data_IF_162414826876
#
_entry.id   IF_162414826876
#
_cell.length_a   1.000
_cell.length_b   1.000
_cell.length_c   1.000
_cell.angle_alpha   90.00
_cell.angle_beta   90.00
_cell.angle_gamma   90.00
#
_symmetry.space_group_name_H-M   'P 1'
#
loop_
_entity.id
_entity.type
_entity.pdbx_description
1 polymer ?
#
# COMPACT_ATOMS: atom_id res chain seq x y z
N UNK A 1 -3.22 -8.09 -15.15
CA UNK A 1 -3.58 -6.30 -15.57
C UNK A 1 -4.93 -6.38 -15.13
N UNK A 2 -5.74 -7.37 -15.54
CA UNK A 2 -7.21 -7.10 -15.56
C UNK A 2 -7.88 -7.35 -14.00
N UNK A 3 -7.04 -8.21 -13.42
CA UNK A 3 -8.05 -8.27 -11.64
C UNK A 3 -7.78 -6.65 -10.63
N UNK A 4 -6.78 -6.13 -11.38
CA UNK A 4 -6.06 -4.91 -10.56
C UNK A 4 -7.62 -3.76 -10.83
N UNK A 5 -7.54 -3.81 -12.05
CA UNK A 5 -8.37 -2.55 -12.50
C UNK A 5 -9.91 -2.79 -12.26
N UNK A 6 -10.27 -4.21 -12.23
CA UNK A 6 -12.08 -4.87 -11.73
C UNK A 6 -11.89 -4.97 -10.30
N UNK A 7 -11.14 -4.66 -9.36
CA UNK A 7 -10.87 -4.90 -8.14
C UNK A 7 -10.97 -2.91 -7.45
N UNK A 8 -10.64 -2.35 -8.16
CA UNK A 8 -10.66 -1.10 -8.11
C UNK A 8 -12.04 -0.17 -8.53
N UNK A 9 -13.21 -1.11 -9.59
CA UNK A 9 -14.04 -0.52 -10.11
C UNK A 9 -15.75 -1.01 -9.25
N UNK A 10 -14.79 -1.69 -7.83
CA UNK A 10 -16.24 -2.33 -6.95
C UNK A 10 -16.24 -1.06 -5.32
N UNK A 11 -16.99 0.01 -6.18
CA UNK A 11 -17.45 0.65 -4.98
C UNK A 11 -17.19 0.83 -3.54
N UNK A 12 -15.87 1.73 -2.71
CA UNK A 12 -16.26 3.35 -2.48
C UNK A 12 -15.05 4.15 -2.91
N UNK A 13 -14.89 5.19 -3.53
CA UNK A 13 -14.26 6.54 -3.32
C UNK A 13 -13.01 5.81 -3.81
N UNK A 14 -12.70 5.30 -5.16
CA UNK A 14 -11.19 5.27 -5.49
C UNK A 14 -11.01 6.60 -6.44
N UNK A 15 -10.05 7.77 -5.61
CA UNK A 15 -9.82 9.15 -6.39
C UNK A 15 -8.35 8.59 -7.10
N UNK A 16 -8.57 8.87 -8.57
CA UNK A 16 -7.54 8.66 -9.52
C UNK A 16 -6.77 10.13 -8.91
N UNK A 17 -5.34 9.83 -8.58
CA UNK A 17 -4.33 10.96 -8.00
C UNK A 17 -3.71 11.30 -9.19
N UNK A 18 -4.19 12.50 -9.13
CA UNK A 18 -3.49 13.82 -9.55
C UNK A 18 -3.59 14.53 -7.90
N UNK A 19 -1.97 14.91 -7.71
CA UNK A 19 -1.68 15.28 -6.75
C UNK A 19 -2.15 16.77 -6.12
N UNK A 20 -3.31 17.29 -6.33
CA UNK A 20 -3.68 18.33 -5.69
C UNK A 20 -4.05 18.42 -4.11
N UNK A 21 -4.11 19.86 -3.90
CA UNK A 21 -3.82 20.34 -2.39
C UNK A 21 -5.13 20.30 -1.42
N UNK A 22 -6.65 19.65 -2.54
CA UNK A 22 -7.92 19.20 -2.16
C UNK A 22 -7.82 17.46 -1.46
N UNK A 23 -6.64 16.73 -1.26
CA UNK A 23 -6.90 15.36 -0.96
C UNK A 23 -6.24 14.91 0.49
N UNK A 24 -4.69 16.84 0.60
CA UNK A 24 -4.43 16.87 1.79
C UNK A 24 -5.28 17.15 2.76
N UNK A 25 -6.42 17.88 2.22
CA UNK A 25 -7.04 18.58 3.25
C UNK A 25 -8.06 17.19 4.60
N UNK A 26 -8.42 16.42 3.31
CA UNK A 26 -9.07 14.70 3.81
C UNK A 26 -8.41 14.10 4.51
N UNK A 27 -7.11 14.23 4.89
CA UNK A 27 -6.46 13.52 5.75
C UNK A 27 -6.70 14.29 6.91
N UNK A 28 -6.71 13.56 8.30
CA UNK A 28 -7.41 14.37 9.31
C UNK A 28 -6.08 15.27 9.82
N UNK A 29 -6.02 16.75 9.67
CA UNK A 29 -5.20 17.36 10.23
C UNK A 29 -5.03 17.29 12.21
N UNK A 30 -3.93 16.98 12.39
CA UNK A 30 -3.62 16.65 13.68
C UNK A 30 -4.50 17.90 14.51
N UNK A 31 -5.29 18.12 15.29
CA UNK A 31 -5.94 18.82 16.13
C UNK A 31 -4.54 20.03 16.59
N UNK A 32 -4.78 21.07 16.33
CA UNK A 32 -4.80 22.18 16.76
C UNK A 32 -4.71 23.46 16.06
N UNK A 33 -6.04 25.04 15.18
CA UNK A 33 -5.74 25.71 14.96
C UNK A 33 -6.96 26.49 14.73
N UNK A 34 -7.59 26.84 15.89
CA UNK A 34 -8.68 28.19 16.18
C UNK A 34 -8.46 28.97 14.83
N UNK A 35 -9.17 29.30 13.92
CA UNK A 35 -9.32 30.26 13.79
C UNK A 35 -10.20 30.80 12.34
N UNK A 36 -11.79 31.34 12.82
CA UNK A 36 -12.46 32.63 11.72
C UNK A 36 -12.90 32.47 10.65
N UNK A 37 -13.93 32.09 10.54
CA UNK A 37 -14.99 32.85 9.55
C UNK A 37 -15.00 32.80 7.83
N UNK A 38 -16.20 31.80 7.83
CA UNK A 38 -16.96 31.95 6.11
C UNK A 38 -16.45 31.89 5.37
N UNK A 39 -16.84 30.05 4.98
CA UNK A 39 -16.80 30.03 3.58
C UNK A 39 -17.59 28.77 3.30
N UNK A 40 -19.31 28.92 2.55
CA UNK A 40 -20.33 27.81 2.98
C UNK A 40 -20.30 26.39 2.05
N UNK A 41 -20.06 25.55 2.53
CA UNK A 41 -20.98 24.65 1.68
C UNK A 41 -19.63 22.83 2.17
N UNK A 42 -19.92 22.68 3.39
CA UNK A 42 -18.86 21.30 3.36
C UNK A 42 -19.83 20.82 4.43
N UNK A 43 -20.41 19.00 4.01
CA UNK A 43 -20.74 18.59 4.28
C UNK A 43 -19.90 17.79 5.70
N UNK A 44 -19.94 18.66 6.58
CA UNK A 44 -19.58 17.61 8.25
C UNK A 44 -20.22 16.39 8.18
N UNK A 45 -19.34 15.52 7.77
CA UNK A 45 -19.71 14.39 8.99
C UNK A 45 -19.97 14.44 10.72
N UNK A 46 -20.70 14.38 11.00
CA UNK A 46 -20.87 14.55 12.56
C UNK A 46 -19.52 13.30 13.09
N UNK A 47 -18.71 13.28 13.67
CA UNK A 47 -17.85 12.07 14.17
C UNK A 47 -18.06 12.87 15.79
N UNK A 48 -18.98 11.94 16.33
CA UNK A 48 -19.30 12.12 17.80
C UNK A 48 -18.82 10.96 18.46
N UNK A 49 -17.36 11.84 19.13
CA UNK A 49 -16.92 11.06 20.47
C UNK A 49 -15.97 10.13 19.93
N UNK A 50 -14.38 10.60 20.09
CA UNK A 50 -13.17 9.65 20.38
C UNK A 50 -12.38 10.05 21.47
N UNK A 51 -12.16 9.99 22.43
CA UNK A 51 -10.94 9.67 23.20
C UNK A 51 -9.88 8.80 22.82
N UNK A 52 -8.63 9.15 22.62
CA UNK A 52 -7.55 8.24 21.70
C UNK A 52 -7.75 7.89 20.25
N UNK A 53 -7.16 8.47 19.75
CA UNK A 53 -7.19 8.76 18.16
C UNK A 53 -6.70 7.40 17.63
N UNK A 54 -7.87 6.72 17.16
CA UNK A 54 -7.64 5.80 15.91
C UNK A 54 -6.57 6.47 14.84
N UNK A 55 -5.74 5.10 14.29
CA UNK A 55 -4.81 5.98 13.19
C UNK A 55 -5.45 5.95 11.82
N UNK A 56 -4.79 6.81 11.44
CA UNK A 56 -5.79 6.90 9.81
C UNK A 56 -4.98 6.18 8.78
N UNK A 57 -5.63 5.11 8.41
CA UNK A 57 -5.00 4.02 7.14
C UNK A 57 -5.31 4.61 6.33
N UNK A 58 -4.69 4.85 5.38
CA UNK A 58 -4.50 5.16 3.89
C UNK A 58 -3.62 3.78 2.61
N UNK A 59 -4.95 3.07 2.42
CA UNK A 59 -4.22 2.68 0.75
C UNK A 59 -3.94 3.15 -0.57
N UNK A 60 -2.80 2.76 -0.97
CA UNK A 60 -2.05 3.12 -2.47
C UNK A 60 -1.70 2.24 -3.15
N UNK A 61 -3.11 1.71 -3.91
CA UNK A 61 -2.98 0.55 -5.05
C UNK A 61 -2.57 1.06 -6.49
N UNK A 62 -2.28 0.26 -7.44
CA UNK A 62 -1.70 0.54 -8.33
C UNK A 62 -0.36 -0.14 -9.40
N UNK A 63 -0.99 -0.55 -9.96
CA UNK A 63 0.47 -1.71 -10.98
C UNK A 63 1.73 -1.27 -10.69
N UNK A 64 2.29 -2.37 -10.69
CA UNK A 64 3.90 -2.83 -10.94
C UNK A 64 4.90 -1.26 -11.43
N UNK A 65 5.86 -0.82 -10.56
CA UNK A 65 6.43 0.39 -11.38
C UNK A 65 5.52 1.49 -11.97
N UNK A 66 3.81 1.48 -11.27
CA UNK A 66 3.24 2.62 -11.33
C UNK A 66 3.67 4.08 -10.82
N UNK A 67 4.48 3.97 -9.90
CA UNK A 67 4.86 5.06 -8.93
C UNK A 67 4.16 5.25 -7.42
N UNK A 68 3.82 4.34 -7.13
CA UNK A 68 2.76 4.17 -5.70
C UNK A 68 4.07 4.53 -4.30
N UNK A 69 5.20 4.02 -4.50
CA UNK A 69 6.27 4.69 -3.45
C UNK A 69 7.06 5.91 -3.57
N UNK A 70 6.68 6.40 -4.67
CA UNK A 70 6.76 8.11 -5.17
C UNK A 70 5.70 8.43 -4.89
N UNK A 71 4.67 8.19 -4.47
CA UNK A 71 3.70 9.14 -3.85
C UNK A 71 3.23 9.05 -2.86
N UNK A 72 3.67 7.83 -1.79
CA UNK A 72 3.79 7.46 -0.43
C UNK A 72 4.42 8.24 -0.20
N UNK A 73 6.33 8.71 -0.18
CA UNK A 73 7.04 9.90 -0.55
C UNK A 73 6.87 10.62 -0.51
N UNK A 74 6.34 11.13 -1.46
CA UNK A 74 5.35 12.79 -1.25
C UNK A 74 4.18 13.22 0.06
N UNK A 75 3.27 12.18 0.26
CA UNK A 75 2.70 12.07 1.15
C UNK A 75 3.15 12.55 2.28
N UNK A 76 4.38 11.52 2.75
CA UNK A 76 5.01 11.48 4.15
C UNK A 76 6.14 12.72 4.39
N UNK A 77 5.76 13.58 2.93
CA UNK A 77 7.25 14.54 3.03
C UNK A 77 6.03 15.94 3.28
N UNK A 78 4.91 15.96 2.87
CA UNK A 78 3.75 16.82 3.49
C UNK A 78 3.18 16.68 4.84
N UNK A 79 2.59 15.53 4.91
CA UNK A 79 1.85 14.86 6.22
C UNK A 79 2.89 14.68 7.58
N UNK A 80 4.19 14.60 7.11
CA UNK A 80 4.52 13.81 8.72
C UNK A 80 5.14 15.28 8.62
N UNK A 81 5.11 16.98 8.74
CA UNK A 81 6.01 17.99 9.46
C UNK A 81 4.80 17.97 10.16
N UNK A 82 3.04 17.38 10.52
CA UNK A 82 2.20 17.94 11.04
C UNK A 82 2.11 16.61 12.05
N UNK A 83 2.35 15.13 11.74
CA UNK A 83 2.49 14.36 12.64
C UNK A 83 3.22 13.37 12.39
N UNK A 84 2.99 12.00 13.04
CA UNK A 84 3.79 10.44 12.78
C UNK A 84 3.22 9.83 11.50
N UNK A 85 3.51 9.84 10.47
CA UNK A 85 3.24 8.62 8.77
C UNK A 85 3.96 7.71 8.78
N UNK A 86 3.51 6.69 8.80
CA UNK A 86 4.53 5.52 8.70
C UNK A 86 3.66 4.40 7.38
N UNK A 87 4.49 3.77 6.22
CA UNK A 87 4.45 3.02 5.18
C UNK A 87 4.78 1.66 4.99
N UNK A 88 3.81 0.97 4.91
CA UNK A 88 4.10 -0.34 4.70
C UNK A 88 3.65 -0.96 3.31
N UNK A 89 4.73 -1.81 3.17
CA UNK A 89 4.67 -2.31 1.52
C UNK A 89 3.49 -3.74 1.81
N UNK A 90 2.78 -3.59 0.75
CA UNK A 90 2.59 -5.75 0.73
C UNK A 90 2.82 -6.32 0.44
N UNK A 91 4.27 -5.86 -0.15
CA UNK A 91 5.05 -6.73 -0.67
C UNK A 91 6.11 -7.65 0.82
N UNK A 92 5.66 -7.04 1.87
CA UNK A 92 6.37 -7.30 3.43
C UNK A 92 5.04 -9.13 3.72
N UNK A 93 4.24 -8.92 2.95
CA UNK A 93 3.06 -9.94 3.45
C UNK A 93 3.41 -11.22 2.25
N UNK A 94 3.88 -11.74 1.46
CA UNK A 94 4.21 -12.14 0.28
C UNK A 94 4.63 -13.66 1.31
N UNK A 95 4.08 -14.71 1.05
CA UNK A 95 4.09 -15.87 1.83
C UNK A 95 5.60 -16.65 0.71
N UNK A 96 5.96 -17.12 1.50
CA UNK A 96 7.18 -18.48 1.57
C UNK A 96 7.07 -19.18 0.13
N UNK A 97 7.94 -19.06 -0.44
CA UNK A 97 7.47 -20.25 -1.88
C UNK A 97 7.51 -21.86 -0.96
N UNK A 98 6.43 -22.49 -1.41
CA UNK A 98 6.72 -24.10 -0.91
C UNK A 98 7.78 -24.80 -2.14
N UNK A 99 8.16 -25.58 -1.77
CA UNK A 99 9.67 -26.42 -2.25
C UNK A 99 9.13 -26.38 -4.02
N UNK A 100 7.62 -27.07 -4.38
CA UNK A 100 6.91 -27.15 -5.25
C UNK A 100 6.73 -25.70 -6.72
N UNK A 101 6.54 -24.61 -5.42
CA UNK A 101 6.53 -23.78 -5.85
C UNK A 101 7.57 -22.93 -6.18
N UNK A 102 8.49 -23.09 -5.57
CA UNK A 102 10.13 -22.75 -5.62
C UNK A 102 10.69 -23.28 -6.94
N UNK A 103 10.05 -24.85 -7.27
CA UNK A 103 10.38 -25.62 -8.38
C UNK A 103 9.69 -24.45 -9.79
N UNK A 104 8.33 -24.44 -9.43
CA UNK A 104 7.95 -23.67 -10.62
C UNK A 104 8.79 -22.30 -11.23
N UNK A 105 8.87 -20.89 -9.70
CA UNK A 105 9.52 -20.22 -9.82
C UNK A 105 10.58 -20.02 -10.72
N UNK A 106 11.62 -21.31 -10.20
CA UNK A 106 12.61 -21.55 -11.06
C UNK A 106 12.74 -21.80 -12.57
N UNK A 107 11.65 -22.48 -13.19
CA UNK A 107 10.82 -22.42 -14.53
C UNK A 107 10.65 -21.36 -14.97
N UNK A 108 10.17 -19.82 -14.17
CA UNK A 108 9.30 -18.77 -14.75
C UNK A 108 8.02 -19.14 -14.99
N UNK A 109 7.34 -20.30 -14.44
CA UNK A 109 6.12 -20.70 -14.40
C UNK A 109 5.14 -20.45 -13.10
N UNK A 110 5.62 -19.22 -12.21
CA UNK A 110 5.18 -19.16 -10.76
C UNK A 110 4.54 -17.31 -11.02
N UNK A 111 3.24 -17.93 -10.78
CA UNK A 111 2.76 -16.50 -11.36
C UNK A 111 2.66 -15.22 -9.62
N UNK A 112 3.57 -14.03 -9.45
CA UNK A 112 3.81 -13.75 -8.68
C UNK A 112 2.50 -12.39 -8.49
N UNK A 113 1.88 -12.40 -9.14
CA UNK A 113 1.16 -11.34 -9.52
C UNK A 113 -0.58 -11.80 -9.11
N UNK A 114 -0.74 -13.26 -8.78
CA UNK A 114 -2.04 -14.19 -8.07
C UNK A 114 -1.89 -13.72 -7.08
N UNK A 115 -3.36 -13.24 -6.30
CA UNK A 115 -3.33 -12.99 -4.89
C UNK A 115 -2.86 -14.13 -4.29
N UNK A 116 -3.15 -14.99 -4.18
CA UNK A 116 -2.97 -16.11 -2.92
C UNK A 116 -1.32 -16.55 -2.50
N UNK A 117 -0.40 -15.87 -3.37
CA UNK A 117 0.97 -15.22 -3.15
C UNK A 117 1.24 -13.68 -2.16
N UNK A 118 0.12 -13.87 -1.11
CA UNK A 118 -0.10 -12.80 0.09
C UNK A 118 -0.64 -13.61 0.68
N UNK A 119 0.04 -13.43 2.02
CA UNK A 119 -0.38 -13.27 3.30
C UNK A 119 -1.51 -12.36 4.09
N UNK A 120 -2.86 -12.54 3.64
CA UNK A 120 -3.65 -11.59 3.52
C UNK A 120 -4.36 -11.97 4.77
N UNK A 121 -4.45 -12.97 5.57
CA UNK A 121 -4.62 -12.87 6.86
C UNK A 121 -3.36 -12.33 7.94
N UNK A 122 -2.37 -12.56 7.98
CA UNK A 122 -1.03 -11.65 8.30
C UNK A 122 -1.19 -10.27 8.12
N UNK A 123 -1.71 -9.91 7.07
CA UNK A 123 -2.06 -8.73 6.76
C UNK A 123 -2.75 -7.82 7.55
N UNK A 124 -4.28 -8.37 7.58
CA UNK A 124 -4.80 -8.12 8.27
C UNK A 124 -5.13 -8.01 9.47
N UNK A 125 -4.43 -9.13 10.22
CA UNK A 125 -4.34 -9.00 11.78
C UNK A 125 -3.41 -7.77 11.96
N UNK A 126 -2.13 -7.94 11.20
CA UNK A 126 -1.41 -6.59 11.87
C UNK A 126 -1.72 -5.15 11.37
N UNK A 127 -2.53 -4.85 10.56
CA UNK A 127 -3.47 -3.63 9.98
C UNK A 127 -4.84 -3.60 11.73
N UNK A 128 -5.12 -4.71 11.99
CA UNK A 128 -5.76 -4.35 13.07
C UNK A 128 -5.28 -3.90 14.33
N UNK A 129 -3.65 -4.69 14.68
CA UNK A 129 -2.87 -3.96 15.55
C UNK A 129 -2.26 -2.72 15.27
N UNK A 130 -2.17 -2.36 14.53
CA UNK A 130 -2.11 -0.70 14.29
C UNK A 130 -3.30 -0.08 14.06
N UNK A 131 -4.46 -0.17 14.09
CA UNK A 131 -5.83 0.05 14.48
C UNK A 131 -5.90 0.52 16.03
N UNK A 132 -5.33 -0.75 17.05
CA UNK A 132 -5.10 -0.62 18.18
C UNK A 132 -3.65 0.25 18.58
N UNK A 133 -2.95 1.07 18.04
CA UNK A 133 -1.70 1.43 18.54
C UNK A 133 -0.87 0.30 18.85
N UNK A 134 -0.91 -0.91 18.66
CA UNK A 134 0.38 -1.60 19.09
C UNK A 134 1.48 -1.48 18.06
N UNK A 135 2.38 -1.93 18.77
CA UNK A 135 3.90 -2.36 17.57
C UNK A 135 3.86 -3.34 16.98
N UNK A 136 4.06 -3.21 15.97
CA UNK A 136 3.65 -4.02 15.48
C UNK A 136 4.74 -4.68 14.48
N UNK A 137 5.61 -5.92 14.28
CA UNK A 137 6.47 -6.62 13.51
C UNK A 137 6.39 -6.99 12.18
N UNK A 138 6.59 -6.61 10.71
CA UNK A 138 6.57 -6.87 9.72
C UNK A 138 7.67 -8.11 9.25
N UNK A 139 7.07 -8.58 8.39
CA UNK A 139 8.24 -9.46 7.99
C UNK A 139 9.19 -9.18 6.83
N UNK A 140 10.49 -9.42 6.64
CA UNK A 140 11.22 -8.89 5.58
C UNK A 140 11.44 -10.17 4.42
N UNK A 141 10.71 -9.38 3.65
CA UNK A 141 10.65 -10.26 1.88
C UNK A 141 11.85 -10.26 0.88
N UNK A 142 12.47 -10.66 0.80
CA UNK A 142 13.77 -11.07 -0.01
C UNK A 142 13.10 -11.28 -1.90
N UNK A 143 13.30 -10.78 -2.25
CA UNK A 143 12.59 -10.36 -4.08
C UNK A 143 13.61 -11.14 -5.12
N UNK A 144 15.17 -11.29 -4.78
CA UNK A 144 16.04 -12.68 -5.22
C UNK A 144 15.56 -13.80 -4.37
N UNK A 145 15.64 -14.12 -3.62
CA UNK A 145 15.43 -15.47 -3.10
C UNK A 145 14.35 -16.05 -2.98
N UNK A 146 13.14 -14.86 -3.67
CA UNK A 146 11.75 -14.98 -3.23
C UNK A 146 11.17 -15.75 -1.84
N UNK A 147 11.99 -15.23 -0.49
CA UNK A 147 11.72 -15.90 0.60
C UNK A 147 11.25 -14.89 1.66
N UNK A 148 10.82 -14.97 2.54
CA UNK A 148 10.94 -14.17 3.51
C UNK A 148 12.25 -14.71 4.62
N UNK A 149 12.71 -13.81 4.83
CA UNK A 149 13.93 -14.03 5.70
C UNK A 149 14.02 -14.36 7.27
N UNK A 150 14.52 -14.98 7.52
CA UNK A 150 14.19 -15.68 9.06
C UNK A 150 14.63 -15.06 9.74
N UNK A 151 14.12 -14.38 11.09
CA UNK A 151 14.43 -13.34 12.20
C UNK A 151 14.65 -12.18 11.72
N UNK A 152 14.41 -11.72 10.66
CA UNK A 152 14.39 -10.67 10.41
C UNK A 152 12.98 -10.17 10.05
N UNK A 153 12.60 -8.28 11.07
CA UNK A 153 11.42 -8.31 11.23
C UNK A 153 12.12 -6.36 11.14
N UNK A 154 10.67 -5.67 10.46
CA UNK A 154 10.78 -4.21 10.70
C UNK A 154 9.32 -3.93 11.38
N UNK A 155 10.04 -3.23 12.55
CA UNK A 155 9.26 -2.90 13.90
C UNK A 155 8.60 -1.21 13.44
N UNK A 156 7.54 -1.27 13.47
CA UNK A 156 6.51 -0.50 13.07
C UNK A 156 5.59 0.10 14.55
N UNK A 157 6.53 1.67 14.75
CA UNK A 157 5.66 2.19 15.68
C UNK A 157 4.12 2.46 15.55
N UNK A 158 3.71 2.89 16.26
CA UNK A 158 2.00 3.90 16.55
C UNK A 158 2.23 4.97 15.36
N UNK A 159 1.48 5.44 14.89
CA UNK A 159 1.03 6.44 14.21
C UNK A 159 0.30 6.88 13.55
N UNK A 160 -0.39 8.05 13.45
CA UNK A 160 -1.58 8.92 13.01
C UNK A 160 -1.61 8.44 12.18
N UNK A 161 -1.13 8.29 10.61
CA UNK A 161 -1.13 8.03 9.60
C UNK A 161 -0.73 7.06 9.32
N UNK A 162 -1.22 5.90 8.71
CA UNK A 162 -0.30 4.75 8.31
C UNK A 162 -0.98 4.65 6.30
N UNK A 163 0.28 4.70 5.52
CA UNK A 163 0.39 4.29 4.38
C UNK A 163 0.74 2.95 4.11
N UNK A 164 -0.34 2.26 3.09
CA UNK A 164 -0.29 1.14 2.91
C UNK A 164 -0.05 0.93 1.54
N UNK A 165 0.87 0.37 0.52
CA UNK A 165 1.18 0.34 -0.71
C UNK A 165 0.83 -1.00 -1.42
N UNK A 166 0.52 -1.30 -2.11
CA UNK A 166 0.17 -2.66 -3.04
C UNK A 166 -0.28 -2.92 -4.13
N UNK A 167 0.19 -3.66 -5.23
CA UNK A 167 -0.60 -4.10 -6.31
C UNK A 167 -1.55 -4.40 -6.25
N UNK A 168 -2.17 -5.16 -4.87
CA UNK A 168 -3.46 -6.17 -5.10
C UNK A 168 -4.21 -5.87 -3.58
N UNK A 169 -3.86 -4.98 -2.95
CA UNK A 169 -4.25 -4.26 -1.82
C UNK A 169 -5.59 -4.16 -1.44
N UNK A 170 -6.29 -3.67 -2.69
CA UNK A 170 -8.26 -3.43 -2.78
C UNK A 170 -8.48 -5.26 -3.36
N UNK A 171 -7.81 -6.11 -3.68
CA UNK A 171 -8.05 -7.28 -4.21
C UNK A 171 -9.51 -7.96 -2.96
N UNK A 172 -8.91 -8.09 -1.90
CA UNK A 172 -9.69 -8.80 -0.50
C UNK A 172 -10.49 -7.71 0.05
N UNK A 173 -11.84 -8.40 0.05
CA UNK A 173 -12.85 -7.21 0.51
C UNK A 173 -12.32 -6.78 2.22
N UNK A 174 -12.07 -8.11 2.93
CA UNK A 174 -11.99 -7.72 4.32
C UNK A 174 -10.92 -7.12 4.57
N UNK A 175 -9.47 -6.72 4.17
CA UNK A 175 -8.45 -5.82 3.29
C UNK A 175 -9.04 -4.85 3.48
N UNK A 176 -9.71 -4.17 2.08
CA UNK A 176 -10.53 -2.95 1.45
C UNK A 176 -11.68 -2.37 2.31
N UNK A 177 -12.34 -3.22 3.24
CA UNK A 177 -12.72 -2.25 3.94
C UNK A 177 -12.45 -2.09 5.20
N UNK A 178 -10.78 -1.86 5.83
CA UNK A 178 -10.11 -1.53 6.70
C UNK A 178 -9.90 -0.16 6.58
N UNK A 179 -9.59 0.72 5.23
CA UNK A 179 -8.76 1.55 4.75
C UNK A 179 -9.92 2.91 5.00
N UNK A 180 -9.70 3.90 5.43
CA UNK A 180 -10.31 5.52 5.23
C UNK A 180 -10.63 5.74 3.97
N UNK A 181 -9.28 5.67 3.31
CA UNK A 181 -9.16 5.87 2.16
C UNK A 181 -8.19 5.51 1.26
N UNK A 182 -8.43 5.48 -0.14
CA UNK A 182 -8.09 4.37 -0.76
C UNK A 182 -7.79 5.42 -2.04
N UNK A 183 -6.68 5.07 -2.74
CA UNK A 183 -5.88 6.00 -3.58
C UNK A 183 -5.60 4.82 -5.01
N UNK A 184 -5.82 5.00 -6.28
CA UNK A 184 -5.28 4.57 -7.40
C UNK A 184 -4.15 5.48 -7.98
N UNK A 185 -2.57 4.60 -8.27
CA UNK A 185 -2.14 5.03 -8.77
C UNK A 185 -1.65 4.80 -10.59
N UNK A 186 -3.04 5.30 -10.92
CA UNK A 186 -2.72 5.20 -12.72
C UNK A 186 -1.61 5.65 -13.50
N UNK A 187 -0.93 4.57 -14.47
CA UNK A 187 -0.07 5.25 -14.90
C UNK A 187 0.14 4.26 -16.30
N UNK A 188 0.54 5.01 -17.65
CA UNK A 188 0.56 3.59 -18.96
C UNK A 188 1.35 2.93 -19.13
N UNK A 189 0.64 1.41 -19.23
CA UNK A 189 1.61 0.15 -19.13
C UNK A 189 2.76 0.13 -19.87
N UNK A 190 2.98 0.97 -20.95
CA UNK A 190 4.25 1.21 -21.26
C UNK A 190 5.13 1.56 -20.77
N UNK A 191 5.12 2.64 -20.18
CA UNK A 191 5.63 3.95 -19.20
C UNK A 191 6.14 2.65 -18.17
N UNK A 192 5.21 1.72 -16.98
CA UNK A 192 5.48 0.75 -16.73
C UNK A 192 6.50 -0.09 -16.22
N UNK A 193 6.03 -0.96 -17.75
CA UNK A 193 7.27 -1.79 -18.77
C UNK A 193 8.32 -1.02 -18.57
N UNK A 194 8.77 -0.32 -19.15
CA UNK A 194 9.85 0.46 -19.22
C UNK A 194 10.92 0.32 -17.65
N UNK A 195 9.80 0.52 -16.70
CA UNK A 195 10.78 0.90 -15.35
C UNK A 195 10.97 -0.08 -14.54
N UNK A 196 9.63 -1.10 -14.95
CA UNK A 196 9.42 -2.49 -14.07
C UNK A 196 11.57 -3.22 -14.82
N UNK A 197 11.57 -3.01 -16.26
CA UNK A 197 12.87 -3.62 -17.30
C UNK A 197 13.95 -3.19 -16.18
N UNK A 198 14.00 -2.10 -15.89
CA UNK A 198 14.69 -1.20 -15.43
C UNK A 198 15.14 -1.67 -14.33
N UNK A 199 14.13 -1.60 -13.61
CA UNK A 199 14.47 -1.69 -11.84
C UNK A 199 15.00 -3.63 -11.70
N UNK A 200 13.57 -4.30 -12.32
CA UNK A 200 13.88 -6.11 -11.77
C UNK A 200 15.47 -6.60 -12.67
N UNK A 201 15.67 -6.40 -13.70
CA UNK A 201 17.67 -6.41 -14.50
C UNK A 201 18.16 -5.95 -13.55
N UNK A 202 18.25 -4.34 -13.11
CA UNK A 202 19.39 -3.81 -12.61
C UNK A 202 19.62 -4.32 -10.82
N UNK A 203 18.34 -4.11 -10.37
CA UNK A 203 17.90 -4.27 -9.02
C UNK A 203 17.78 -5.90 -8.37
N UNK A 204 17.46 -6.41 -9.36
CA UNK A 204 17.19 -8.11 -8.72
C UNK A 204 17.88 -8.91 -9.67
N UNK A 205 18.58 -8.77 -10.75
CA UNK A 205 19.47 -9.37 -11.37
C UNK A 205 18.59 -10.55 -12.12
N UNK A 206 17.15 -10.16 -12.58
CA UNK A 206 16.39 -10.97 -13.15
C UNK A 206 16.93 -10.73 -14.72
N UNK A 207 16.85 -12.02 -15.68
CA UNK A 207 16.64 -12.26 -17.10
C UNK A 207 15.86 -11.49 -17.59
N UNK A 208 16.19 -10.62 -18.70
CA UNK A 208 15.21 -9.25 -19.63
C UNK A 208 13.92 -10.44 -20.22
N UNK A 209 14.12 -11.19 -20.91
CA UNK A 209 12.98 -12.29 -21.39
C UNK A 209 12.51 -12.24 -20.37
N UNK A 210 12.36 -13.30 -19.21
CA UNK A 210 11.71 -13.21 -17.88
C UNK A 210 10.42 -12.10 -17.32
N UNK A 211 11.45 -10.54 -17.86
CA UNK A 211 10.38 -10.03 -17.05
C UNK A 211 9.88 -9.07 -18.92
N UNK A 212 10.25 -9.35 -19.65
CA UNK A 212 9.27 -9.00 -20.45
C UNK A 212 8.16 -10.34 -21.04
N UNK A 213 8.23 -11.41 -21.02
CA UNK A 213 7.19 -11.76 -21.10
C UNK A 213 6.27 -12.52 -19.94
N UNK A 214 6.00 -11.62 -18.73
CA UNK A 214 5.32 -11.70 -17.07
C UNK A 214 4.56 -10.94 -16.79
#
# INVERSE_FOLDING_TARGET
SQPIVEAAHRKPVVERVQLDLCLLRCIPKAMSEECGSEVNAVGYYSFSGFDTKTPFLIGVAGGTASGKTSVCRKIMSRVGQEGQVVCIHQDNFYKGLSPFERDRANRGLFNYDHPDVFDDELMASTLRDILQEKVVQLPVYDFITSTRLRDQWISIAPADVVLVEGVLLFYFPHLRDMFHMKLFVDTDPDTRLARRVLRDVKERGRDLEKVLHR
#
